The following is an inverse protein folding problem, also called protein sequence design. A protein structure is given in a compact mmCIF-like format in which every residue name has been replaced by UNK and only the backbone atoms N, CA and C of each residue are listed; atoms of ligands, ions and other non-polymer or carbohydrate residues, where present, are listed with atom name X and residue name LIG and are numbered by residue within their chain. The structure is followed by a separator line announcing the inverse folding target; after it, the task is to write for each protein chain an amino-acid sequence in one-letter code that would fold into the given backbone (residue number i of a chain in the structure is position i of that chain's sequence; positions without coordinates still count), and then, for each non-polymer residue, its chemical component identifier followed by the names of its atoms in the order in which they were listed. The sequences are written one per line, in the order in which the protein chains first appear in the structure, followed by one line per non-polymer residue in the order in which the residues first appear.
data_IF_441866834421
#
_entry.id   IF_441866834421
#
_cell.length_a   1.000
_cell.length_b   1.000
_cell.length_c   1.000
_cell.angle_alpha   90.00
_cell.angle_beta   90.00
_cell.angle_gamma   90.00
#
_symmetry.space_group_name_H-M   'P 1'
#
loop_
_entity.id
_entity.type
_entity.pdbx_description
1 polymer ?
#
# COMPACT_ATOMS: atom_id res chain seq x y z
N UNK A 1 -6.04 4.19 -7.71
CA UNK A 1 -5.20 3.14 -8.08
C UNK A 1 -6.38 2.57 -9.20
N UNK A 2 -5.95 2.39 -10.45
CA UNK A 2 -6.58 2.11 -11.46
C UNK A 2 -6.65 0.52 -11.64
N UNK A 3 -5.38 0.20 -11.57
CA UNK A 3 -5.21 -1.46 -12.66
C UNK A 3 -4.73 -1.73 -11.07
N UNK A 4 -4.05 -1.65 -10.16
CA UNK A 4 -3.89 -2.54 -8.65
C UNK A 4 -2.71 -3.30 -8.97
N UNK A 5 -1.58 -2.69 -9.98
CA UNK A 5 -0.54 -3.40 -9.79
C UNK A 5 0.63 -2.91 -8.40
N UNK A 6 1.28 -3.69 -7.60
CA UNK A 6 2.56 -3.92 -7.00
C UNK A 6 3.86 -3.06 -7.72
N UNK A 7 4.38 -1.75 -7.73
CA UNK A 7 4.85 -0.68 -8.64
C UNK A 7 6.27 -1.24 -7.81
N UNK A 8 6.12 -0.35 -6.27
CA UNK A 8 7.26 -1.34 -5.46
C UNK A 8 7.32 -1.15 -4.13
N UNK A 9 8.12 -2.18 -3.85
CA UNK A 9 7.50 -2.65 -2.35
C UNK A 9 9.60 -2.55 -1.44
N UNK A 10 9.44 -2.26 -0.21
CA UNK A 10 10.22 -2.72 0.67
C UNK A 10 10.07 -3.51 1.45
N UNK A 11 11.74 -4.48 1.39
CA UNK A 11 11.37 -5.75 2.60
C UNK A 11 12.75 -5.00 3.84
N UNK A 12 11.98 -4.71 5.16
CA UNK A 12 12.58 -4.62 6.43
C UNK A 12 12.74 -5.38 7.55
N UNK A 13 14.04 -4.95 8.55
CA UNK A 13 13.93 -5.79 9.75
C UNK A 13 12.64 -5.39 10.82
N UNK A 14 11.76 -6.45 11.40
CA UNK A 14 10.60 -5.89 12.25
C UNK A 14 10.71 -5.18 13.03
N UNK A 15 11.86 -4.44 13.36
CA UNK A 15 12.41 -3.11 14.49
C UNK A 15 12.04 -2.18 12.82
N UNK A 16 12.44 -2.05 12.50
CA UNK A 16 11.84 -0.76 11.32
C UNK A 16 10.25 -1.08 10.78
N UNK A 17 9.66 0.71 11.63
CA UNK A 17 9.08 1.08 11.43
C UNK A 17 8.08 1.51 9.96
N UNK A 18 6.99 0.77 9.94
CA UNK A 18 6.95 1.27 8.19
C UNK A 18 6.47 2.38 7.85
N UNK A 19 6.26 3.50 8.28
CA UNK A 19 6.53 5.09 8.35
C UNK A 19 7.66 5.35 8.14
N UNK A 20 8.73 4.68 8.41
CA UNK A 20 9.99 5.18 8.15
C UNK A 20 10.59 4.70 6.70
N UNK A 21 9.77 4.32 6.04
CA UNK A 21 10.03 3.66 4.68
C UNK A 21 9.49 3.83 3.78
N UNK A 22 8.43 4.77 4.24
CA UNK A 22 7.14 5.57 3.34
C UNK A 22 7.71 6.63 2.01
N UNK A 23 9.03 6.90 2.03
CA UNK A 23 9.52 8.36 1.37
C UNK A 23 10.12 7.44 -0.30
N UNK A 24 10.78 5.84 0.46
CA UNK A 24 11.12 5.18 -0.34
C UNK A 24 10.52 4.43 -1.63
N UNK A 25 9.25 4.58 -1.41
CA UNK A 25 8.04 3.83 -1.67
C UNK A 25 7.47 5.38 -2.72
N UNK A 26 7.58 6.15 -2.42
CA UNK A 26 7.06 7.45 -3.10
C UNK A 26 7.32 7.47 -4.53
N UNK A 27 6.93 7.81 -5.36
CA UNK A 27 7.36 8.22 -6.85
C UNK A 27 7.36 9.46 -7.10
N UNK A 28 8.46 10.03 -7.07
CA UNK A 28 8.30 11.77 -7.18
C UNK A 28 7.99 11.87 -8.88
N UNK A 29 7.81 11.56 -10.00
CA UNK A 29 6.93 11.39 -11.37
C UNK A 29 5.36 11.57 -11.01
N UNK A 30 4.38 11.06 -9.91
CA UNK A 30 3.49 10.91 -9.39
C UNK A 30 2.77 12.37 -8.81
N UNK A 31 3.40 13.48 -8.78
CA UNK A 31 3.26 14.72 -8.37
C UNK A 31 1.39 15.00 -8.84
N UNK A 32 0.83 15.18 -7.69
CA UNK A 32 -0.73 15.17 -7.58
C UNK A 32 -1.61 14.39 -6.93
N UNK A 33 -1.13 13.13 -7.34
CA UNK A 33 -1.28 11.49 -6.87
C UNK A 33 -1.63 11.69 -5.44
N UNK A 34 -2.38 10.73 -5.25
CA UNK A 34 -3.11 10.46 -3.91
C UNK A 34 -2.67 8.96 -3.09
N UNK A 35 -2.21 9.93 -1.69
CA UNK A 35 -1.41 8.70 -0.61
C UNK A 35 -2.40 8.11 0.20
N UNK A 36 -2.95 7.01 0.31
CA UNK A 36 -3.53 6.37 1.20
C UNK A 36 -2.71 5.42 2.10
N UNK A 37 -3.19 5.68 3.38
CA UNK A 37 -2.60 4.97 4.74
C UNK A 37 -3.38 5.01 5.54
N UNK A 38 -2.54 3.85 6.76
CA UNK A 38 -3.28 3.97 8.04
C UNK A 38 -2.94 5.10 8.93
N UNK A 39 -3.75 4.99 10.13
CA UNK A 39 -3.20 6.16 11.22
C UNK A 39 -1.98 5.67 12.08
N UNK A 40 -1.48 4.52 11.74
CA UNK A 40 0.09 4.85 12.15
C UNK A 40 1.09 5.63 11.21
N UNK A 41 1.14 5.54 9.67
CA UNK A 41 1.39 6.73 8.93
C UNK A 41 1.35 8.07 9.39
N UNK A 42 0.24 8.18 10.18
CA UNK A 42 0.35 10.00 10.48
C UNK A 42 1.11 10.76 11.34
N UNK A 43 1.60 11.92 11.42
CA UNK A 43 2.70 12.81 11.82
C UNK A 43 2.61 14.05 11.01
N UNK A 44 3.33 14.64 11.74
CA UNK A 44 4.14 16.10 10.95
C UNK A 44 4.81 16.28 9.74
N UNK A 45 5.78 15.44 10.53
CA UNK A 45 6.61 14.63 9.53
C UNK A 45 6.44 14.49 7.91
N UNK A 46 5.12 13.57 7.75
CA UNK A 46 5.02 13.00 6.96
C UNK A 46 4.28 13.79 6.50
N UNK A 47 2.97 14.04 6.52
CA UNK A 47 2.15 15.25 6.33
C UNK A 47 3.20 16.16 5.57
N UNK A 48 4.08 16.94 6.13
CA UNK A 48 4.40 17.77 5.41
C UNK A 48 5.74 17.64 4.11
N UNK A 49 6.48 16.32 4.19
CA UNK A 49 6.84 15.52 3.26
C UNK A 49 5.96 15.43 2.05
N UNK A 50 4.61 14.90 2.25
CA UNK A 50 3.88 14.87 1.42
C UNK A 50 3.54 16.25 0.68
N UNK A 51 3.35 17.23 1.55
CA UNK A 51 3.00 18.29 0.87
C UNK A 51 4.27 18.62 0.34
N UNK A 52 5.90 18.93 0.02
CA UNK A 52 6.63 19.17 -0.71
C UNK A 52 6.48 18.76 -1.77
N UNK A 53 6.21 17.58 -1.59
CA UNK A 53 6.19 16.53 -2.96
C UNK A 53 5.14 16.70 -3.74
N UNK A 54 4.30 17.55 -3.11
CA UNK A 54 3.02 17.73 -4.19
C UNK A 54 2.20 16.32 -3.83
N UNK A 55 1.89 15.68 -3.22
CA UNK A 55 1.08 14.69 -2.83
C UNK A 55 -0.25 14.91 -2.43
N UNK A 56 -1.37 14.19 -2.24
CA UNK A 56 -2.69 14.47 -1.83
C UNK A 56 -2.75 13.57 -0.47
N UNK A 57 -2.83 14.35 0.72
CA UNK A 57 -2.93 12.94 1.63
C UNK A 57 -4.10 12.30 2.29
N UNK A 58 -4.37 11.55 2.00
CA UNK A 58 -5.58 10.65 2.59
C UNK A 58 -5.46 9.63 3.80
N UNK A 59 -4.27 10.00 4.64
CA UNK A 59 -3.82 9.13 5.84
C UNK A 59 -4.98 9.38 6.64
N UNK A 60 -5.37 8.01 7.53
CA UNK A 60 -6.81 8.15 8.56
C UNK A 60 -6.25 8.81 9.73
N UNK A 61 -7.27 9.89 10.27
CA UNK A 61 -7.28 10.36 11.59
C UNK A 61 -7.04 9.37 12.53
N UNK A 62 -5.92 9.35 13.53
CA UNK A 62 -5.68 8.54 14.80
C UNK A 62 -6.37 8.88 15.49
N UNK A 63 -7.61 7.89 16.25
CA UNK A 63 -7.98 7.68 17.84
C UNK A 63 -6.49 8.44 18.80
N UNK A 64 -6.81 9.37 19.43
CA UNK A 64 -6.06 10.00 20.80
C UNK A 64 -6.97 9.83 21.92
N UNK A 65 -6.13 9.38 22.94
CA UNK A 65 -7.10 9.06 24.35
C UNK A 65 -7.86 10.34 24.62
N UNK A 66 -6.92 11.51 24.44
CA UNK A 66 -7.86 12.73 24.77
C UNK A 66 -8.63 13.35 24.37
N UNK A 67 -8.37 12.97 22.83
CA UNK A 67 -9.22 13.57 21.71
C UNK A 67 -9.74 12.60 20.77
N UNK A 68 -11.38 12.30 21.16
CA UNK A 68 -11.91 11.56 20.09
C UNK A 68 -12.28 11.66 18.91
N UNK A 69 -12.13 11.08 17.90
CA UNK A 69 -12.99 11.57 16.74
C UNK A 69 -13.84 12.15 16.03
N UNK A 70 -14.12 13.46 15.40
CA UNK A 70 -15.31 13.71 15.46
C UNK A 70 -16.10 12.71 14.48
N UNK A 71 -17.49 13.10 14.29
CA UNK A 71 -18.32 12.80 13.39
C UNK A 71 -18.00 12.70 11.58
N UNK A 72 -17.24 14.24 11.71
CA UNK A 72 -16.84 14.02 10.51
C UNK A 72 -15.51 13.20 10.22
N UNK A 73 -14.24 12.79 10.72
CA UNK A 73 -13.52 12.25 10.77
C UNK A 73 -13.90 11.21 10.90
N UNK A 74 -14.69 10.41 11.41
CA UNK A 74 -15.23 9.25 11.32
C UNK A 74 -15.52 8.86 10.09
N UNK A 75 -16.53 9.99 9.34
CA UNK A 75 -17.00 9.25 8.33
C UNK A 75 -16.44 9.32 7.19
N UNK A 76 -14.99 10.48 7.54
CA UNK A 76 -13.78 10.89 6.55
C UNK A 76 -13.07 9.06 6.37
N UNK A 77 -12.67 8.59 7.30
CA UNK A 77 -12.28 7.28 7.99
C UNK A 77 -12.45 6.12 6.96
N UNK A 78 -13.71 6.03 7.50
CA UNK A 78 -14.93 4.93 6.23
C UNK A 78 -14.68 4.79 4.87
N UNK A 79 -14.73 5.95 4.31
CA UNK A 79 -14.59 6.15 2.62
C UNK A 79 -13.15 6.12 2.48
N UNK A 80 -12.18 6.33 3.31
CA UNK A 80 -10.78 5.98 3.06
C UNK A 80 -10.00 4.35 3.32
N UNK A 81 -11.25 4.17 4.44
CA UNK A 81 -11.29 2.45 4.58
C UNK A 81 -11.91 1.36 3.18
N UNK A 82 -12.39 2.03 2.79
CA UNK A 82 -13.09 1.51 1.03
C UNK A 82 -11.71 1.19 0.23
N UNK A 83 -11.27 2.43 0.07
CA UNK A 83 -9.82 2.47 -0.96
C UNK A 83 -9.08 1.24 -0.23
N UNK A 84 -8.75 1.27 1.05
CA UNK A 84 -7.78 0.66 1.50
C UNK A 84 -7.39 -0.94 1.24
N UNK A 85 -9.38 -1.83 1.33
CA UNK A 85 -9.94 -2.47 1.32
C UNK A 85 -9.28 -3.45 -0.10
N UNK A 86 -9.06 -2.43 -0.77
CA UNK A 86 -8.33 -2.86 -2.36
C UNK A 86 -6.88 -3.15 -2.30
N UNK A 87 -6.18 -2.18 -1.01
CA UNK A 87 -4.80 -3.29 -1.01
C UNK A 87 -4.78 -4.36 0.23
N UNK A 88 -5.77 -4.24 0.73
CA UNK A 88 -5.72 -5.39 1.64
C UNK A 88 -5.96 -7.14 0.89
N UNK A 89 -6.64 -6.67 -0.92
CA UNK A 89 -6.81 -7.75 -1.50
C UNK A 89 -5.49 -8.53 -1.97
N UNK A 90 -4.45 -7.76 -2.11
CA UNK A 90 -3.18 -8.10 -2.27
C UNK A 90 -2.30 -9.09 -1.53
N UNK A 91 -2.83 -8.80 0.33
CA UNK A 91 -2.69 -9.61 0.82
C UNK A 91 -3.13 -10.51 1.06
N UNK A 92 -4.49 -10.94 0.68
CA UNK A 92 -5.43 -11.86 0.75
C UNK A 92 -4.93 -13.01 -0.68
N UNK A 93 -4.43 -12.31 -1.74
CA UNK A 93 -3.84 -13.36 -2.79
C UNK A 93 -2.58 -14.07 -2.14
N UNK A 94 -1.70 -13.35 -1.67
CA UNK A 94 -0.62 -13.99 -1.15
C UNK A 94 -0.81 -14.74 -0.27
N UNK A 95 -1.53 -14.79 1.08
CA UNK A 95 -1.86 -15.84 2.12
C UNK A 95 -2.98 -16.92 1.17
N UNK A 96 -3.79 -16.88 0.33
CA UNK A 96 -4.46 -18.11 -0.04
C UNK A 96 -4.09 -18.69 -1.49
N UNK A 97 -3.69 -17.83 -2.09
CA UNK A 97 -3.21 -18.59 -3.58
C UNK A 97 -1.22 -18.62 -3.69
N UNK A 98 -0.62 -18.14 -2.14
CA UNK A 98 0.63 -18.11 -2.75
C UNK A 98 1.70 -18.50 -1.34
N UNK A 99 0.93 -19.40 -0.98
CA UNK A 99 1.49 -20.68 0.09
C UNK A 99 1.30 -19.91 1.34
N UNK A 100 0.76 -18.94 1.84
CA UNK A 100 0.72 -18.05 3.19
C UNK A 100 1.19 -17.30 3.47
N UNK A 101 1.16 -16.89 5.20
CA UNK A 101 1.89 -15.56 5.59
C UNK A 101 3.28 -16.33 5.65
N UNK A 102 3.90 -17.32 6.18
CA UNK A 102 4.97 -18.07 6.42
C UNK A 102 5.57 -18.17 5.37
N UNK A 103 7.18 -17.59 5.26
CA UNK A 103 8.04 -17.45 4.37
C UNK A 103 9.05 -18.67 4.59
N UNK A 104 9.22 -20.00 4.51
CA UNK A 104 10.00 -20.87 4.64
C UNK A 104 11.25 -20.15 4.41
N UNK A 105 11.89 -19.52 4.00
CA UNK A 105 13.01 -18.66 3.52
C UNK A 105 13.67 -18.19 5.02
N UNK A 106 14.70 -18.16 4.53
CA UNK A 106 15.75 -17.89 6.10
C UNK A 106 16.93 -17.01 5.44
N UNK A 107 16.79 -15.76 5.67
CA UNK A 107 17.81 -14.93 5.81
C UNK A 107 16.97 -13.54 4.53
N UNK A 108 17.63 -12.61 4.98
CA UNK A 108 16.49 -10.93 4.82
C UNK A 108 16.69 -11.14 3.13
N UNK A 109 18.08 -11.44 2.38
CA UNK A 109 17.85 -11.46 1.12
C UNK A 109 17.34 -12.73 0.32
N UNK A 110 17.31 -13.63 0.97
CA UNK A 110 16.12 -14.66 0.56
C UNK A 110 14.81 -14.94 0.73
N UNK A 111 14.12 -13.71 1.67
CA UNK A 111 12.68 -13.14 2.01
C UNK A 111 12.68 -12.43 0.61
N UNK A 112 13.64 -11.36 0.76
CA UNK A 112 13.34 -10.54 -0.05
C UNK A 112 12.65 -11.25 -1.57
N UNK A 113 13.65 -11.72 -1.99
CA UNK A 113 13.80 -12.48 -3.16
C UNK A 113 12.25 -13.62 -3.38
N UNK A 114 11.70 -14.23 -2.17
CA UNK A 114 10.59 -14.16 -2.45
C UNK A 114 9.59 -13.74 -2.46
N UNK A 115 9.82 -12.72 -1.70
CA UNK A 115 8.81 -11.58 -1.96
C UNK A 115 8.43 -10.40 -3.52
N UNK A 116 9.69 -10.36 -3.75
CA UNK A 116 10.15 -10.40 -5.08
C UNK A 116 9.13 -11.26 -6.10
N UNK A 117 9.44 -12.28 -5.64
CA UNK A 117 8.52 -13.36 -6.82
C UNK A 117 6.96 -13.21 -6.53
N UNK A 118 6.64 -13.45 -5.29
CA UNK A 118 5.27 -13.15 -5.01
C UNK A 118 4.60 -12.18 -6.17
N UNK A 119 5.14 -10.74 -5.87
CA UNK A 119 4.70 -9.74 -6.08
C UNK A 119 4.80 -9.57 -7.79
N UNK A 120 5.86 -10.54 -8.37
CA UNK A 120 5.59 -10.66 -9.68
C UNK A 120 4.31 -11.50 -10.37
N UNK A 121 3.95 -12.23 -9.69
CA UNK A 121 2.98 -13.98 -9.92
C UNK A 121 1.79 -12.68 -9.64
N UNK A 122 1.53 -11.91 -8.29
CA UNK A 122 0.45 -10.79 -8.54
C UNK A 122 -0.03 -10.11 -9.69
N UNK A 123 1.17 -9.35 -10.11
CA UNK A 123 1.45 -8.42 -11.13
C UNK A 123 0.90 -8.96 -12.21
N UNK A 124 1.36 -10.63 -12.19
CA UNK A 124 0.61 -11.19 -14.23
C UNK A 124 -0.52 -11.95 -14.05
N UNK A 125 -0.94 -11.93 -12.49
CA UNK A 125 -2.32 -12.56 -12.74
C UNK A 125 -3.32 -10.92 -12.58
N UNK A 126 -2.90 -9.78 -12.28
CA UNK A 126 -3.52 -8.75 -12.62
C UNK A 126 -3.59 -8.21 -13.64
N UNK A 127 -2.30 -8.16 -14.51
CA UNK A 127 -2.41 -7.84 -15.84
C UNK A 127 -3.28 -9.26 -17.02
N UNK A 128 -3.07 -10.15 -16.30
CA UNK A 128 -4.04 -11.15 -17.29
C UNK A 128 -5.47 -10.81 -16.70
N UNK A 129 -6.18 -10.69 -16.02
CA UNK A 129 -7.30 -10.35 -15.38
C UNK A 129 -7.52 -9.17 -16.32
N UNK A 130 -7.50 -7.96 -15.82
CA UNK A 130 -7.31 -6.49 -16.56
C UNK A 130 -6.99 -7.20 -18.05
N UNK A 131 -6.67 -7.55 -18.93
CA UNK A 131 -6.82 -7.84 -20.29
C UNK A 131 -8.01 -8.49 -20.57
N UNK A 132 -8.23 -9.34 -19.85
CA UNK A 132 -9.67 -10.30 -20.09
C UNK A 132 -10.72 -9.24 -20.30
N UNK A 133 -10.44 -8.07 -19.16
CA UNK A 133 -11.72 -7.33 -18.98
C UNK A 133 -12.12 -6.17 -20.03
N UNK A 134 -10.74 -5.63 -20.79
CA UNK A 134 -10.63 -5.36 -21.76
C UNK A 134 -10.03 -5.34 -23.07
N UNK A 135 -10.39 -6.20 -23.62
CA UNK A 135 -9.51 -7.45 -24.92
C UNK A 135 -9.20 -5.98 -26.15
N UNK A 136 -9.73 -4.91 -26.05
CA UNK A 136 -9.73 -4.33 -27.48
C UNK A 136 -8.61 -3.43 -27.28
N UNK A 137 -8.04 -3.28 -25.97
CA UNK A 137 -6.79 -2.05 -25.39
C UNK A 137 -5.48 -2.79 -25.55
N UNK A 138 -5.41 -3.95 -26.51
CA UNK A 138 -4.14 -4.79 -26.81
C UNK A 138 -3.50 -5.46 -28.06
N UNK A 139 -4.52 -4.66 -29.03
CA UNK A 139 -4.59 -4.70 -30.30
C UNK A 139 -3.89 -3.42 -31.17
#
# INVERSE_FOLDING_TARGET
MEYGFIRRYQVTDASVHDSQVLWALLDAQNQGEEVWADSAYRSESIEWILQILQFLSHIHEGVNRNHPLTAQQEEDNRERSQVRAKVEQVFGHWVNEMGGKLMGSIGKESVKATIGVKNLVYNFKRYTFWENQNPKAVA
#
